data_IF_479157724157
#
_entry.id   IF_479157724157
#
_cell.length_a   1.000
_cell.length_b   1.000
_cell.length_c   1.000
_cell.angle_alpha   90.00
_cell.angle_beta   90.00
_cell.angle_gamma   90.00
#
_symmetry.space_group_name_H-M   'P 1'
#
loop_
_entity.id
_entity.type
_entity.pdbx_description
1 polymer ?
#
# COMPACT_ATOMS: atom_id res chain seq x y z
N UNK A 1 51.35 28.43 -27.03
CA UNK A 1 50.75 29.01 -26.49
C UNK A 1 49.29 29.26 -27.17
N UNK A 2 48.10 28.68 -25.95
CA UNK A 2 46.85 28.20 -25.86
C UNK A 2 46.20 27.36 -25.87
N UNK A 3 45.54 26.76 -25.01
CA UNK A 3 44.93 25.66 -24.52
C UNK A 3 43.73 25.39 -25.28
N UNK A 4 42.90 24.77 -26.07
CA UNK A 4 41.40 24.47 -26.60
C UNK A 4 41.29 23.42 -25.75
N UNK A 5 40.99 23.59 -24.95
CA UNK A 5 40.31 22.22 -23.53
C UNK A 5 38.94 22.78 -23.06
N UNK A 6 38.41 23.46 -23.33
CA UNK A 6 36.79 23.77 -22.71
C UNK A 6 35.61 23.73 -24.03
N UNK A 7 35.01 22.46 -24.24
CA UNK A 7 34.15 22.75 -24.81
C UNK A 7 33.32 21.32 -24.79
N UNK A 8 33.56 20.60 -23.53
CA UNK A 8 32.85 18.94 -23.23
C UNK A 8 31.96 19.34 -21.68
N UNK A 9 31.23 20.22 -21.48
CA UNK A 9 30.42 20.41 -20.72
C UNK A 9 28.95 20.69 -20.60
N UNK A 10 28.22 20.59 -21.46
CA UNK A 10 26.87 20.46 -21.91
C UNK A 10 26.27 19.76 -22.32
N UNK A 11 25.96 18.27 -21.96
CA UNK A 11 24.74 17.79 -22.53
C UNK A 11 24.25 16.42 -21.76
N UNK A 12 24.98 16.67 -20.34
CA UNK A 12 24.34 15.55 -19.72
C UNK A 12 22.95 15.24 -18.47
N UNK A 13 21.67 16.40 -19.10
CA UNK A 13 20.75 15.90 -18.06
C UNK A 13 19.41 15.67 -19.19
N UNK A 14 19.46 14.30 -19.42
CA UNK A 14 18.07 13.48 -19.71
C UNK A 14 18.22 11.98 -19.38
N UNK A 15 19.08 11.56 -18.47
CA UNK A 15 18.97 10.31 -17.98
C UNK A 15 18.89 10.13 -16.30
N UNK A 16 18.15 10.73 -16.00
CA UNK A 16 17.57 10.75 -14.29
C UNK A 16 16.70 9.34 -14.51
N UNK A 17 17.29 8.64 -14.06
CA UNK A 17 16.72 7.03 -13.61
C UNK A 17 15.32 7.31 -13.29
N UNK A 18 14.40 7.03 -13.52
CA UNK A 18 12.91 7.26 -12.89
C UNK A 18 13.16 6.38 -11.52
N UNK A 19 13.23 7.22 -10.28
CA UNK A 19 13.12 6.41 -9.20
C UNK A 19 12.31 5.30 -8.94
N UNK A 20 12.72 4.82 -8.28
CA UNK A 20 11.91 3.33 -8.06
C UNK A 20 10.39 3.59 -7.43
N UNK A 21 9.70 3.43 -8.26
CA UNK A 21 8.04 3.90 -7.68
C UNK A 21 7.64 3.27 -6.25
N UNK A 22 7.46 3.60 -5.11
CA UNK A 22 7.30 3.22 -3.98
C UNK A 22 6.49 1.70 -4.14
N UNK A 23 5.33 2.12 -4.77
CA UNK A 23 3.86 1.24 -5.48
C UNK A 23 4.57 -0.09 -5.96
N UNK A 24 5.85 0.26 -6.78
CA UNK A 24 6.04 -0.47 -7.83
C UNK A 24 5.31 -1.78 -8.47
N UNK A 25 5.44 -2.94 -8.58
CA UNK A 25 4.53 -4.02 -9.00
C UNK A 25 3.01 -3.87 -8.36
N UNK A 26 2.74 -3.38 -7.41
CA UNK A 26 1.77 -3.22 -6.75
C UNK A 26 0.59 -2.07 -6.93
N UNK A 27 1.37 -0.82 -7.96
CA UNK A 27 0.87 -0.28 -8.17
C UNK A 27 -0.57 -0.75 -9.06
N UNK A 28 -1.64 0.38 -8.88
CA UNK A 28 -2.91 0.10 -9.62
C UNK A 28 -3.76 -0.35 -8.69
N UNK A 29 -4.88 -0.55 -9.59
CA UNK A 29 -6.41 -0.98 -9.07
C UNK A 29 -6.27 -2.49 -8.98
N UNK A 30 -6.80 -3.24 -7.85
CA UNK A 30 -6.70 -4.84 -8.01
C UNK A 30 -8.36 -5.39 -7.46
N UNK A 31 -9.34 -5.94 -8.38
CA UNK A 31 -10.01 -6.56 -7.59
C UNK A 31 -9.96 -8.01 -7.16
N UNK A 32 -10.34 -8.36 -6.19
CA UNK A 32 -9.78 -9.58 -5.08
C UNK A 32 -11.64 -10.40 -4.95
N UNK A 33 -11.37 -11.34 -4.95
CA UNK A 33 -12.67 -12.32 -4.56
C UNK A 33 -11.73 -12.77 -2.92
N UNK A 34 -12.15 -12.44 -1.84
CA UNK A 34 -11.65 -13.05 -0.71
C UNK A 34 -12.68 -14.11 -0.03
N UNK A 35 -11.69 -15.35 0.09
CA UNK A 35 -12.38 -16.44 0.78
C UNK A 35 -12.04 -16.81 2.13
N UNK A 36 -13.06 -16.91 2.96
CA UNK A 36 -12.86 -17.44 4.19
C UNK A 36 -13.91 -18.40 4.42
N UNK A 37 -13.31 -19.25 5.35
CA UNK A 37 -13.46 -20.35 5.72
C UNK A 37 -15.33 -20.52 5.69
N UNK A 38 -16.57 -19.01 6.55
CA UNK A 38 -17.56 -19.37 5.78
C UNK A 38 -18.49 -18.60 4.68
N UNK A 39 -17.59 -17.81 4.26
CA UNK A 39 -18.27 -16.69 3.44
C UNK A 39 -16.90 -16.58 2.11
N UNK A 40 -17.68 -16.40 1.29
CA UNK A 40 -16.71 -15.27 0.15
C UNK A 40 -17.57 -14.28 -0.27
N UNK A 41 -16.78 -13.21 -0.64
CA UNK A 41 -17.18 -11.76 -1.00
C UNK A 41 -16.13 -10.94 -1.74
N UNK A 42 -16.71 -10.30 -3.06
CA UNK A 42 -15.64 -9.88 -3.90
C UNK A 42 -15.43 -8.62 -2.76
N UNK A 43 -13.80 -7.63 -3.43
CA UNK A 43 -13.02 -6.67 -2.51
C UNK A 43 -12.62 -5.96 -3.97
N UNK A 44 -11.81 -4.95 -3.30
CA UNK A 44 -10.75 -3.88 -4.19
C UNK A 44 -10.19 -3.42 -3.05
N UNK A 45 -8.82 -3.10 -3.64
CA UNK A 45 -8.07 -2.29 -3.15
C UNK A 45 -7.43 -1.52 -3.85
N UNK A 46 -7.10 -0.14 -4.18
CA UNK A 46 -5.99 1.06 -5.12
C UNK A 46 -4.69 1.34 -4.22
N UNK A 47 -3.55 0.81 -4.69
CA UNK A 47 -2.24 0.94 -4.93
C UNK A 47 -1.87 2.55 -5.69
N UNK A 48 -1.72 3.37 -5.05
CA UNK A 48 -0.86 5.02 -5.52
C UNK A 48 -0.07 4.90 -4.77
N UNK A 49 0.78 5.98 -6.01
CA UNK A 49 2.22 6.62 -4.84
C UNK A 49 1.91 8.56 -4.95
N UNK A 50 1.60 8.94 -3.41
CA UNK A 50 1.56 10.37 -3.43
C UNK A 50 2.75 11.09 -3.21
N UNK A 51 3.25 12.26 -3.40
CA UNK A 51 4.37 12.62 -2.75
C UNK A 51 5.38 11.54 -2.13
N UNK A 52 5.46 10.76 -3.00
CA UNK A 52 6.86 9.44 -2.85
C UNK A 52 6.24 8.88 -1.43
N UNK A 53 5.39 8.29 -1.56
CA UNK A 53 4.83 7.62 -0.25
C UNK A 53 3.66 6.59 -0.57
N UNK A 54 3.50 5.34 -0.52
CA UNK A 54 2.66 4.35 -0.96
C UNK A 54 1.04 4.94 -0.16
N UNK A 55 0.26 5.17 -1.11
CA UNK A 55 -1.23 5.49 -0.56
C UNK A 55 -2.29 4.84 -1.19
N UNK A 56 -2.57 3.68 -0.41
CA UNK A 56 -4.09 2.41 -0.27
C UNK A 56 -5.18 2.92 0.30
N UNK A 57 -6.19 2.39 -0.75
CA UNK A 57 -7.54 2.26 -0.13
C UNK A 57 -7.97 0.96 -0.35
N UNK A 58 -8.77 0.58 -0.03
CA UNK A 58 -9.17 -0.63 0.12
C UNK A 58 -11.13 -0.57 0.36
N UNK A 59 -11.91 -1.54 -0.14
CA UNK A 59 -13.17 -2.01 0.23
C UNK A 59 -13.29 -3.17 1.32
N UNK A 60 -13.65 -3.12 2.46
CA UNK A 60 -13.34 -3.88 3.43
C UNK A 60 -14.61 -4.78 3.20
N UNK A 61 -15.11 -6.03 3.48
CA UNK A 61 -16.49 -6.60 3.59
C UNK A 61 -17.44 -5.97 3.81
N UNK A 62 -17.44 -4.73 5.24
CA UNK A 62 -18.61 -4.36 5.30
C UNK A 62 -18.11 -2.77 5.45
N UNK A 63 -19.24 -1.92 5.05
CA UNK A 63 -18.60 -0.06 4.89
C UNK A 63 -17.93 0.23 3.56
N UNK A 64 -17.49 1.44 3.97
CA UNK A 64 -17.34 2.34 2.57
C UNK A 64 -15.49 1.89 2.64
N UNK A 65 -15.44 2.18 0.81
CA UNK A 65 -13.73 2.36 0.31
C UNK A 65 -13.25 3.76 1.27
N UNK A 66 -12.08 3.06 2.09
CA UNK A 66 -11.60 4.15 2.63
C UNK A 66 -9.69 3.84 2.76
N UNK A 67 -9.12 5.17 3.16
CA UNK A 67 -7.58 5.08 3.03
C UNK A 67 -7.27 4.03 4.12
N UNK A 68 -6.33 3.03 3.83
CA UNK A 68 -5.87 2.32 4.49
C UNK A 68 -4.00 2.45 4.66
N UNK A 69 -3.46 1.79 5.88
CA UNK A 69 -2.43 1.71 5.84
C UNK A 69 -1.77 0.41 5.46
N UNK A 70 -0.64 1.18 4.97
CA UNK A 70 0.04 -0.45 4.03
C UNK A 70 2.00 -0.15 4.21
N UNK A 71 2.49 -1.36 4.16
CA UNK A 71 3.79 -1.15 3.74
C UNK A 71 4.57 -2.18 2.74
N UNK A 72 5.42 -1.78 2.22
CA UNK A 72 6.04 -2.84 1.35
C UNK A 72 7.50 -3.95 2.53
N UNK A 73 7.02 -5.20 2.29
CA UNK A 73 8.38 -6.20 3.12
C UNK A 73 8.46 -6.91 1.72
N UNK A 74 10.07 -6.85 1.17
CA UNK A 74 10.52 -7.66 0.25
C UNK A 74 9.61 -7.52 -1.33
N UNK A 75 9.17 -8.63 -1.61
CA UNK A 75 8.10 -8.96 -2.45
C UNK A 75 6.45 -9.05 -1.98
N UNK A 76 6.43 -8.85 -0.48
CA UNK A 76 4.82 -8.57 -0.29
C UNK A 76 4.26 -7.27 0.08
N UNK A 77 2.99 -6.71 -0.14
CA UNK A 77 2.34 -6.11 0.23
C UNK A 77 1.58 -6.05 1.47
N UNK A 78 1.85 -5.53 2.39
CA UNK A 78 0.76 -5.73 3.76
C UNK A 78 -0.38 -4.34 3.76
N UNK A 79 -1.04 -4.81 4.14
CA UNK A 79 -2.69 -3.96 4.10
C UNK A 79 -2.81 -3.88 5.26
N UNK A 80 -3.20 -3.17 6.17
CA UNK A 80 -4.21 -3.36 7.42
C UNK A 80 -5.29 -2.78 6.92
N UNK A 81 -6.06 -3.48 6.54
CA UNK A 81 -7.82 -3.30 6.20
C UNK A 81 -8.91 -2.78 7.67
N UNK A 82 -8.52 -3.70 8.43
CA UNK A 82 -9.14 -3.10 9.85
C UNK A 82 -7.85 -3.27 10.73
N UNK A 83 -8.08 -1.89 11.12
CA UNK A 83 -6.66 -2.00 12.90
C UNK A 83 -7.20 -2.55 13.60
N UNK A 84 -6.12 -2.93 14.43
CA UNK A 84 -6.20 -3.65 15.76
C UNK A 84 -7.03 -2.65 16.52
N UNK A 85 -8.19 -2.81 17.60
CA UNK A 85 -8.41 -2.09 18.68
C UNK A 85 -8.26 -3.00 20.08
N UNK A 86 -7.82 -1.92 21.00
CA UNK A 86 -7.85 -2.41 22.42
C UNK A 86 -8.93 -3.03 22.83
N UNK A 87 -9.33 -3.67 24.36
CA UNK A 87 -9.76 -4.09 24.62
C UNK A 87 -10.60 -2.54 25.71
N UNK A 88 -11.94 -2.29 25.73
CA UNK A 88 -12.48 -1.07 25.99
C UNK A 88 -13.28 -1.60 27.47
N UNK A 89 -13.10 -1.44 28.63
CA UNK A 89 -14.12 -1.30 29.62
C UNK A 89 -15.72 -0.53 30.01
N UNK A 90 -16.54 -1.03 30.53
CA UNK A 90 -17.72 -0.52 30.32
C UNK A 90 -17.67 0.90 30.85
N UNK A 91 -18.49 1.89 30.67
CA UNK A 91 -18.18 3.50 30.96
C UNK A 91 -19.43 4.50 30.63
N UNK A 92 -20.23 4.47 31.41
CA UNK A 92 -21.91 4.31 31.95
C UNK A 92 -22.48 3.38 31.27
N UNK A 93 -23.64 3.82 30.40
CA UNK A 93 -24.12 2.72 29.96
C UNK A 93 -24.09 2.04 28.75
N UNK A 94 -22.50 2.64 28.27
CA UNK A 94 -22.26 1.93 27.31
C UNK A 94 -21.02 0.51 27.74
N UNK A 95 -21.66 -0.76 27.28
CA UNK A 95 -21.27 -1.86 27.93
C UNK A 95 -19.98 -1.95 27.21
N UNK A 96 -18.89 -3.05 28.01
CA UNK A 96 -17.54 -3.44 27.74
C UNK A 96 -17.02 -4.03 26.24
N UNK A 97 -16.20 -3.74 25.38
CA UNK A 97 -16.15 -4.17 24.12
C UNK A 97 -14.52 -4.70 24.43
N UNK A 98 -14.36 -6.16 23.57
CA UNK A 98 -13.60 -6.90 23.78
C UNK A 98 -12.23 -6.29 22.92
N UNK A 99 -10.80 -6.68 22.82
CA UNK A 99 -10.18 -6.36 21.81
C UNK A 99 -10.29 -7.01 20.42
N UNK A 100 -9.62 -6.75 19.60
CA UNK A 100 -9.62 -7.13 18.64
C UNK A 100 -8.37 -7.07 17.23
N UNK A 101 -7.78 -7.96 17.12
CA UNK A 101 -6.92 -8.42 16.31
C UNK A 101 -6.85 -7.15 14.94
N UNK A 102 -6.08 -7.33 14.16
CA UNK A 102 -5.94 -6.75 13.20
C UNK A 102 -6.40 -7.06 11.96
N UNK A 103 -7.14 -6.89 10.69
CA UNK A 103 -7.26 -7.90 9.85
C UNK A 103 -6.51 -7.12 8.82
N UNK A 104 -5.36 -8.20 8.18
CA UNK A 104 -4.30 -7.89 7.17
C UNK A 104 -4.26 -8.57 5.80
N UNK A 105 -4.13 -8.10 4.77
CA UNK A 105 -4.05 -9.05 3.44
C UNK A 105 -2.95 -8.29 3.13
N UNK A 106 -2.21 -9.78 2.40
CA UNK A 106 -0.95 -10.07 1.81
C UNK A 106 -0.87 -10.41 0.63
N UNK A 107 -0.15 -9.61 -0.53
CA UNK A 107 -0.13 -9.38 -1.93
C UNK A 107 1.53 -9.93 -1.48
N UNK A 108 1.55 -11.32 -2.31
CA UNK A 108 3.18 -11.70 -2.70
C UNK A 108 2.97 -11.18 -3.93
N UNK A 109 4.22 -10.57 -4.87
CA UNK A 109 4.30 -10.81 -6.26
C UNK A 109 5.11 -11.78 -6.51
N UNK A 110 4.20 -12.65 -7.55
CA UNK A 110 4.82 -13.98 -8.37
C UNK A 110 6.17 -13.80 -9.07
N UNK A 111 6.99 -12.55 -8.94
CA UNK A 111 8.19 -12.13 -9.59
C UNK A 111 7.53 -11.78 -11.58
N UNK A 112 8.87 -11.38 -12.16
CA UNK A 112 8.64 -11.35 -13.36
C UNK A 112 8.11 -12.24 -14.32
N UNK A 113 6.90 -12.39 -14.98
CA UNK A 113 6.54 -13.13 -15.69
C UNK A 113 7.13 -13.38 -17.11
#
# INVERSE_FOLDING_TARGET
MKPVCVSIALLAVVLSPAWPQPAGVFAGRWDLTITEPNVTYPSWLEVTEKDGQLAVRAQPREGNVRPVSARIEGSTLIVTVVPAAPARPAEGDRPAAPARPALTWELTSAGPR
#
